data_IF_886075860748
#
_entry.id   IF_886075860748
#
_cell.length_a   1.000
_cell.length_b   1.000
_cell.length_c   1.000
_cell.angle_alpha   90.00
_cell.angle_beta   90.00
_cell.angle_gamma   90.00
#
_symmetry.space_group_name_H-M   'P 1'
#
loop_
_entity.id
_entity.type
_entity.pdbx_description
1 polymer ?
#
# COMPACT_ATOMS: atom_id res chain seq x y z
N UNK A 1 -14.76 -29.59 4.53
CA UNK A 1 -15.39 -30.87 3.76
C UNK A 1 -15.16 -31.52 2.48
N UNK A 2 -14.03 -32.59 2.60
CA UNK A 2 -13.88 -33.44 1.25
C UNK A 2 -15.02 -34.12 1.02
N UNK A 3 -15.30 -33.71 -0.19
CA UNK A 3 -16.35 -34.31 -0.94
C UNK A 3 -15.68 -35.14 -2.19
N UNK A 4 -15.45 -36.62 -2.58
CA UNK A 4 -14.80 -37.17 -3.15
C UNK A 4 -15.64 -37.73 -4.80
N UNK A 5 -15.22 -37.00 -5.95
CA UNK A 5 -15.89 -37.47 -7.17
C UNK A 5 -14.95 -38.47 -7.76
N UNK A 6 -15.79 -39.53 -8.29
CA UNK A 6 -14.59 -40.73 -8.63
C UNK A 6 -15.35 -41.18 -9.95
N UNK A 7 -14.59 -40.40 -11.23
CA UNK A 7 -14.54 -41.49 -12.31
C UNK A 7 -13.84 -42.07 -12.51
N UNK A 8 -14.41 -43.70 -13.05
CA UNK A 8 -13.60 -44.55 -13.31
C UNK A 8 -13.96 -44.58 -15.13
N UNK A 9 -12.70 -44.84 -15.88
CA UNK A 9 -12.29 -45.25 -16.97
C UNK A 9 -11.75 -46.69 -17.09
N UNK A 10 -12.48 -47.47 -18.16
CA UNK A 10 -12.35 -49.04 -18.66
C UNK A 10 -11.58 -48.67 -19.43
N UNK A 11 -10.10 -48.98 -19.73
CA UNK A 11 -9.39 -49.57 -20.94
C UNK A 11 -8.44 -50.54 -20.70
N UNK A 12 -8.75 -51.55 -21.12
CA UNK A 12 -7.78 -53.37 -21.40
C UNK A 12 -7.49 -53.26 -19.79
N UNK A 13 -8.08 -53.87 -18.95
CA UNK A 13 -8.75 -54.54 -17.98
C UNK A 13 -7.80 -53.96 -16.36
N UNK A 14 -7.03 -52.65 -16.80
CA UNK A 14 -6.29 -52.40 -15.66
C UNK A 14 -7.65 -51.00 -14.89
N UNK A 15 -7.57 -50.94 -13.74
CA UNK A 15 -8.79 -49.78 -13.11
C UNK A 15 -7.79 -49.02 -12.80
N UNK A 16 -7.41 -47.81 -13.04
CA UNK A 16 -6.73 -46.01 -12.66
C UNK A 16 -7.92 -45.65 -12.09
N UNK A 17 -7.86 -45.78 -10.64
CA UNK A 17 -8.45 -44.96 -9.87
C UNK A 17 -8.22 -43.66 -10.28
N UNK A 18 -8.10 -42.61 -10.68
CA UNK A 18 -7.59 -41.02 -10.05
C UNK A 18 -8.46 -40.54 -9.18
N UNK A 19 -7.45 -40.18 -7.94
CA UNK A 19 -8.18 -39.89 -7.12
C UNK A 19 -7.72 -38.22 -7.46
N UNK A 20 -8.58 -36.84 -7.96
CA UNK A 20 -8.20 -35.92 -7.72
C UNK A 20 -8.49 -35.16 -6.11
N UNK A 21 -7.89 -35.19 -5.18
CA UNK A 21 -7.68 -34.44 -4.13
C UNK A 21 -8.07 -32.84 -4.63
N UNK A 22 -9.27 -32.38 -4.76
CA UNK A 22 -9.19 -30.91 -4.90
C UNK A 22 -8.93 -30.40 -3.43
N UNK A 23 -7.46 -30.11 -3.38
CA UNK A 23 -7.60 -29.51 -2.23
C UNK A 23 -7.36 -27.98 -2.61
N UNK A 24 -8.56 -27.56 -1.73
CA UNK A 24 -8.39 -26.37 -1.54
C UNK A 24 -7.77 -25.27 -1.51
N UNK A 25 -7.52 -24.15 -2.07
CA UNK A 25 -6.24 -23.47 -2.63
C UNK A 25 -6.13 -22.51 -1.00
N UNK A 26 -5.27 -22.21 -0.43
CA UNK A 26 -4.57 -21.52 0.50
C UNK A 26 -4.62 -19.97 0.05
N UNK A 27 -5.24 -19.23 0.41
CA UNK A 27 -5.65 -17.62 0.32
C UNK A 27 -3.59 -17.28 0.07
N UNK A 28 -3.87 -16.58 -0.55
CA UNK A 28 -2.81 -15.29 -0.35
C UNK A 28 -3.09 -13.87 -0.97
N UNK A 29 -3.77 -13.09 0.19
CA UNK A 29 -4.07 -11.73 -0.07
C UNK A 29 -2.51 -10.36 0.41
N UNK A 30 -2.28 -10.06 -1.12
CA UNK A 30 -1.17 -8.80 -1.09
C UNK A 30 -1.74 -7.59 -1.68
N UNK A 31 -1.40 -6.53 -0.52
CA UNK A 31 -1.62 -5.43 -1.31
C UNK A 31 -0.71 -4.59 -0.90
N UNK A 32 -0.53 -3.50 -2.29
CA UNK A 32 0.38 -2.33 -2.34
C UNK A 32 -0.46 -1.01 -1.40
N UNK A 33 0.55 0.10 -1.18
CA UNK A 33 -0.51 1.03 -0.85
C UNK A 33 -0.73 1.42 -2.03
N UNK A 34 -2.03 2.52 -1.25
CA UNK A 34 -2.72 3.01 -2.55
C UNK A 34 -2.62 4.28 -3.08
N UNK A 35 -1.89 4.71 -4.12
CA UNK A 35 -1.00 5.74 -4.53
C UNK A 35 -1.84 7.40 -4.50
N UNK A 36 -1.04 8.19 -3.71
CA UNK A 36 -1.86 9.53 -3.64
C UNK A 36 -2.05 10.05 -4.70
N UNK A 37 -3.20 10.78 -5.29
CA UNK A 37 -3.60 11.28 -6.64
C UNK A 37 -3.43 12.43 -6.44
N UNK A 38 -1.79 13.33 -6.27
CA UNK A 38 -1.26 14.67 -6.43
C UNK A 38 -0.51 14.77 -7.11
N UNK A 39 -0.12 14.02 -8.03
CA UNK A 39 0.53 13.66 -9.63
C UNK A 39 0.73 12.41 -10.15
N UNK A 40 1.15 12.86 -11.10
CA UNK A 40 1.77 11.23 -11.91
C UNK A 40 2.57 10.64 -11.40
N UNK A 41 2.44 8.89 -11.15
CA UNK A 41 3.80 8.19 -10.55
C UNK A 41 4.56 8.48 -11.37
N UNK A 42 5.94 8.62 -10.58
CA UNK A 42 7.91 8.22 -11.29
C UNK A 42 7.89 6.51 -10.99
N UNK A 43 9.20 6.11 -11.39
CA UNK A 43 9.92 4.73 -11.43
C UNK A 43 9.81 4.67 -9.66
N UNK A 44 9.87 5.58 -8.92
CA UNK A 44 9.96 5.02 -7.58
C UNK A 44 8.16 4.69 -6.79
N UNK A 45 7.21 4.91 -7.43
CA UNK A 45 6.00 3.90 -7.34
C UNK A 45 5.70 3.17 -8.30
N UNK A 46 6.09 3.31 -9.14
CA UNK A 46 6.32 1.88 -10.34
C UNK A 46 7.17 0.46 -9.66
N UNK A 47 8.18 0.60 -9.03
CA UNK A 47 8.95 0.09 -8.74
C UNK A 47 7.81 -0.60 -7.58
N UNK A 48 7.25 -0.25 -6.60
CA UNK A 48 6.40 -0.89 -5.73
C UNK A 48 5.20 -1.64 -6.07
N UNK A 49 5.05 -1.65 -7.13
CA UNK A 49 3.74 -2.13 -8.08
C UNK A 49 4.27 -3.37 -8.85
N UNK A 50 5.44 -3.25 -9.05
CA UNK A 50 5.86 -4.16 -10.22
C UNK A 50 6.59 -5.41 -9.10
N UNK A 51 7.27 -4.86 -7.75
CA UNK A 51 7.27 -5.74 -7.16
C UNK A 51 6.38 -6.79 -6.07
N UNK A 52 5.06 -5.83 -5.82
CA UNK A 52 4.03 -6.81 -5.63
C UNK A 52 3.60 -8.10 -6.60
N UNK A 53 3.65 -7.31 -7.56
CA UNK A 53 3.66 -8.59 -9.17
C UNK A 53 4.00 -9.52 -8.70
N UNK A 54 5.20 -9.42 -9.04
CA UNK A 54 6.29 -10.28 -9.28
C UNK A 54 6.39 -11.31 -7.98
N UNK A 55 5.75 -11.25 -6.60
CA UNK A 55 5.81 -11.89 -5.58
C UNK A 55 3.96 -12.18 -5.87
N UNK A 56 2.85 -11.60 -6.00
CA UNK A 56 1.88 -12.46 -6.20
C UNK A 56 1.91 -13.45 -7.74
N UNK A 57 2.36 -13.14 -8.98
CA UNK A 57 2.88 -14.11 -10.03
C UNK A 57 3.37 -15.53 -9.31
N UNK A 58 4.44 -15.47 -8.10
CA UNK A 58 5.38 -16.10 -7.59
C UNK A 58 4.49 -17.17 -6.98
N UNK A 59 3.49 -16.36 -6.20
CA UNK A 59 2.57 -16.89 -5.38
C UNK A 59 1.33 -18.20 -6.22
N UNK A 60 1.03 -17.47 -7.30
CA UNK A 60 0.13 -17.92 -8.17
C UNK A 60 0.91 -19.47 -8.47
N UNK A 61 2.18 -19.15 -9.35
CA UNK A 61 3.00 -20.39 -9.44
C UNK A 61 2.98 -21.53 -8.15
N UNK A 62 3.21 -21.04 -7.10
CA UNK A 62 2.81 -22.88 -5.85
C UNK A 62 2.21 -22.78 -5.70
N UNK A 63 0.35 -22.05 -6.69
CA UNK A 63 -0.76 -23.13 -6.33
C UNK A 63 -1.42 -22.19 -5.60
N UNK A 64 -1.23 -20.78 -4.68
CA UNK A 64 -2.41 -20.03 -4.03
C UNK A 64 -3.65 -19.38 -5.22
N UNK A 65 -4.26 -19.49 -4.42
CA UNK A 65 -5.30 -18.43 -4.55
C UNK A 65 -5.35 -17.33 -3.81
N UNK A 66 -4.66 -16.10 -4.80
CA UNK A 66 -3.43 -14.89 -5.00
C UNK A 66 -4.88 -13.60 -4.93
N UNK A 67 -5.28 -13.05 -4.68
CA UNK A 67 -5.81 -11.39 -4.21
C UNK A 67 -5.00 -10.47 -4.22
N UNK A 68 -4.66 -9.74 -5.36
CA UNK A 68 -3.73 -8.54 -5.30
C UNK A 68 -4.78 -7.06 -5.32
N UNK A 69 -4.97 -6.11 -4.76
CA UNK A 69 -5.21 -5.20 -4.65
C UNK A 69 -4.20 -4.16 -4.57
N UNK A 70 -4.51 -3.01 -5.78
CA UNK A 70 -3.81 -1.84 -5.79
C UNK A 70 -4.78 -0.59 -5.79
N UNK A 71 -4.43 0.18 -5.64
CA UNK A 71 -5.74 1.45 -5.83
C UNK A 71 -4.77 3.00 -5.83
N UNK A 72 -5.81 4.40 -5.38
CA UNK A 72 -5.73 5.35 -5.02
C UNK A 72 -5.97 5.71 -4.43
N UNK A 73 -5.54 6.85 -3.43
CA UNK A 73 -5.57 7.88 -2.24
C UNK A 73 -5.92 9.13 -2.95
N UNK A 74 -7.22 9.31 -2.93
CA UNK A 74 -7.88 10.71 -3.62
C UNK A 74 -8.65 11.65 -2.64
N UNK A 75 -8.40 11.56 -1.30
CA UNK A 75 -8.76 12.30 -0.33
C UNK A 75 -7.89 13.37 0.11
N UNK A 76 -8.21 14.60 1.01
CA UNK A 76 -7.00 15.53 1.96
C UNK A 76 -7.07 16.72 1.11
N UNK A 77 -6.63 17.98 2.37
CA UNK A 77 -6.25 18.88 1.90
C UNK A 77 -5.61 19.71 0.61
N UNK A 78 -4.04 18.79 0.50
CA UNK A 78 -2.93 18.77 -0.25
C UNK A 78 -3.97 18.44 -1.77
N UNK A 79 -5.39 17.65 -2.02
CA UNK A 79 -5.62 17.55 -3.38
C UNK A 79 -6.79 18.54 -3.24
N UNK A 80 -7.39 18.79 -2.26
CA UNK A 80 -8.18 20.39 -2.93
C UNK A 80 -7.53 21.44 -3.11
N UNK A 81 -5.97 21.99 -2.78
CA UNK A 81 -5.60 22.58 -3.21
C UNK A 81 -5.01 22.56 -5.28
N UNK A 82 -4.75 21.64 -4.93
CA UNK A 82 -4.08 20.75 -6.51
C UNK A 82 -5.15 21.13 -7.13
N UNK A 83 -6.62 20.38 -7.05
CA UNK A 83 -7.41 20.69 -7.82
C UNK A 83 -8.25 22.37 -8.40
N UNK A 84 -8.00 23.20 -6.84
CA UNK A 84 -8.19 24.43 -6.88
C UNK A 84 -6.86 25.58 -8.08
N UNK A 85 -6.10 24.92 -8.08
CA UNK A 85 -4.71 25.02 -8.77
C UNK A 85 -5.23 25.05 -10.42
N UNK A 86 -5.66 23.73 -10.66
CA UNK A 86 -5.95 23.73 -11.79
C UNK A 86 -7.46 23.79 -12.65
N UNK A 87 -7.62 24.86 -11.74
CA UNK A 87 -9.43 25.30 -12.29
C UNK A 87 -10.63 24.20 -12.34
N UNK A 88 -10.00 22.99 -11.79
CA UNK A 88 -11.42 22.31 -11.92
C UNK A 88 -11.74 21.55 -10.57
N UNK A 89 -13.04 20.48 -10.61
CA UNK A 89 -13.57 20.42 -9.46
C UNK A 89 -12.75 19.04 -8.82
N UNK A 90 -12.64 18.76 -7.79
CA UNK A 90 -11.65 17.57 -6.91
C UNK A 90 -12.02 16.46 -7.36
N UNK A 91 -13.06 16.20 -7.62
CA UNK A 91 -13.57 14.73 -8.56
C UNK A 91 -12.67 14.71 -9.49
N UNK A 92 -13.17 15.19 -10.24
CA UNK A 92 -12.44 15.58 -12.06
C UNK A 92 -11.16 15.58 -11.87
N UNK A 93 -10.57 15.90 -11.07
CA UNK A 93 -9.11 16.12 -10.87
C UNK A 93 -8.77 14.89 -10.34
N UNK A 94 -9.19 13.84 -9.49
CA UNK A 94 -8.59 12.62 -9.04
C UNK A 94 -8.89 11.95 -10.07
N UNK A 95 -9.87 12.39 -10.83
CA UNK A 95 -10.38 10.61 -11.86
C UNK A 95 -9.51 10.85 -13.17
N UNK A 96 -8.78 12.10 -13.23
CA UNK A 96 -7.94 11.92 -14.40
C UNK A 96 -6.34 11.49 -13.64
N UNK A 97 -6.17 11.52 -12.18
CA UNK A 97 -4.76 11.48 -12.03
C UNK A 97 -5.05 9.94 -12.06
N UNK A 98 -6.05 9.30 -11.14
CA UNK A 98 -6.35 7.92 -10.95
C UNK A 98 -6.32 7.25 -12.31
N UNK A 99 -6.88 7.61 -13.41
CA UNK A 99 -6.70 7.23 -14.53
C UNK A 99 -5.27 6.90 -15.38
N UNK A 100 -4.11 7.76 -14.96
CA UNK A 100 -3.42 8.32 -15.30
C UNK A 100 -2.13 7.17 -14.60
N UNK A 101 -2.26 7.14 -13.51
CA UNK A 101 -1.78 5.73 -12.24
C UNK A 101 -2.18 4.23 -12.77
N UNK A 102 -3.54 4.37 -13.24
CA UNK A 102 -4.16 2.82 -13.87
C UNK A 102 -3.46 2.93 -14.95
N UNK A 103 -3.48 3.29 -15.90
CA UNK A 103 -2.61 3.83 -17.08
C UNK A 103 -1.11 2.92 -16.64
N UNK A 104 -0.54 3.65 -16.05
CA UNK A 104 0.75 2.83 -15.87
C UNK A 104 1.44 1.76 -15.50
N UNK A 105 0.11 1.26 -14.15
CA UNK A 105 0.35 -0.23 -13.99
C UNK A 105 -0.08 -1.00 -14.75
N UNK A 106 -1.19 -0.51 -15.55
CA UNK A 106 -1.34 -1.48 -16.70
C UNK A 106 -0.08 -1.83 -17.88
N UNK A 107 0.32 -0.73 -18.10
CA UNK A 107 1.55 -0.43 -19.29
C UNK A 107 2.43 -1.28 -18.55
N UNK A 108 3.04 -1.58 -16.83
CA UNK A 108 3.79 -2.20 -16.84
C UNK A 108 3.51 -3.84 -16.58
N UNK A 109 2.34 -4.31 -17.07
CA UNK A 109 1.79 -5.80 -17.49
C UNK A 109 2.06 -6.40 -15.77
N UNK A 110 1.11 -5.67 -14.95
CA UNK A 110 1.01 -5.70 -13.46
C UNK A 110 -0.12 -6.59 -13.40
N UNK A 111 -0.83 -7.65 -12.65
CA UNK A 111 -1.92 -8.70 -12.70
C UNK A 111 -2.51 -8.45 -10.95
N UNK A 112 -2.93 -7.28 -11.14
CA UNK A 112 -3.69 -6.49 -9.93
C UNK A 112 -5.73 -7.63 -10.00
N UNK A 113 -5.76 -7.95 -8.83
CA UNK A 113 -7.34 -8.37 -8.80
C UNK A 113 -8.31 -7.39 -8.67
N UNK A 114 -7.88 -5.84 -7.75
CA UNK A 114 -8.70 -4.87 -7.95
C UNK A 114 -7.63 -3.95 -7.27
N UNK A 115 -8.39 -2.41 -8.47
CA UNK A 115 -8.02 -1.46 -8.43
C UNK A 115 -9.16 -0.57 -7.92
N UNK A 116 -8.92 -0.09 -6.62
CA UNK A 116 -9.33 0.31 -5.10
C UNK A 116 -9.56 2.20 -5.67
N UNK A 117 -10.79 3.04 -5.35
CA UNK A 117 -10.58 4.32 -5.07
C UNK A 117 -10.97 4.45 -4.23
N UNK A 118 -10.63 5.51 -3.04
CA UNK A 118 -11.07 6.05 -1.80
C UNK A 118 -12.77 6.94 -1.74
N UNK A 119 -12.64 7.22 -3.08
CA UNK A 119 -13.81 8.21 -3.58
C UNK A 119 -14.94 7.22 -3.92
N UNK A 120 -14.75 5.93 -3.92
CA UNK A 120 -15.75 4.65 -4.11
C UNK A 120 -16.83 4.99 -3.03
N UNK A 121 -17.93 5.06 -3.40
CA UNK A 121 -19.44 5.49 -2.24
C UNK A 121 -19.32 4.48 -1.48
N UNK A 122 -19.42 3.06 -2.05
CA UNK A 122 -19.36 2.33 -0.70
C UNK A 122 -18.13 2.29 -0.05
N UNK A 123 -17.03 2.49 0.03
CA UNK A 123 -15.95 2.74 0.53
C UNK A 123 -16.26 4.03 1.69
N UNK A 124 -16.98 4.82 1.29
CA UNK A 124 -17.28 6.26 2.08
C UNK A 124 -18.23 5.84 2.70
N UNK A 125 -19.24 5.08 2.84
CA UNK A 125 -20.00 4.79 3.49
C UNK A 125 -19.75 3.69 4.59
N UNK A 126 -19.20 2.76 4.62
CA UNK A 126 -18.12 1.59 5.08
C UNK A 126 -17.30 2.93 6.52
N UNK A 127 -16.58 3.63 5.89
CA UNK A 127 -15.27 4.08 6.35
C UNK A 127 -16.41 5.35 7.57
N UNK A 128 -17.18 6.09 7.22
CA UNK A 128 -18.61 6.34 8.20
C UNK A 128 -19.00 5.56 9.29
N UNK A 129 -19.51 4.39 8.62
CA UNK A 129 -19.58 3.39 9.94
C UNK A 129 -18.60 2.82 10.97
N UNK A 130 -17.35 2.82 10.42
CA UNK A 130 -15.83 2.83 11.34
C UNK A 130 -15.87 4.09 12.32
N UNK A 131 -15.98 4.79 11.10
CA UNK A 131 -15.62 6.07 12.72
C UNK A 131 -16.46 6.03 13.69
N UNK A 132 -17.45 5.98 13.40
CA UNK A 132 -19.06 5.80 14.34
C UNK A 132 -19.02 4.48 15.15
N UNK A 133 -18.51 3.27 14.63
CA UNK A 133 -18.37 2.52 15.78
C UNK A 133 -16.95 2.81 16.39
N UNK A 134 -16.23 3.18 15.71
CA UNK A 134 -14.91 3.61 17.01
C UNK A 134 -15.42 4.80 18.14
N UNK A 135 -16.41 5.39 17.48
CA UNK A 135 -16.47 6.76 18.39
C UNK A 135 -17.89 6.17 19.45
N UNK A 136 -18.74 5.10 19.27
CA UNK A 136 -19.75 4.81 20.02
C UNK A 136 -18.78 3.91 21.26
N UNK A 137 -18.07 3.31 20.83
CA UNK A 137 -16.58 2.33 21.72
C UNK A 137 -15.86 3.40 22.49
N UNK A 138 -15.92 4.40 22.46
CA UNK A 138 -15.23 5.51 23.01
C UNK A 138 -14.10 5.40 23.05
N UNK A 139 -13.47 4.59 21.49
CA UNK A 139 -11.83 4.88 21.01
C UNK A 139 -11.74 6.15 20.31
N UNK A 140 -12.54 6.72 19.45
CA UNK A 140 -12.91 8.04 19.42
C UNK A 140 -13.47 9.01 20.05
N UNK A 141 -12.99 10.34 20.59
CA UNK A 141 -13.74 11.40 21.47
C UNK A 141 -13.19 13.06 20.70
N UNK A 142 -14.26 13.76 20.64
CA UNK A 142 -13.97 15.51 20.52
C UNK A 142 -13.34 16.31 21.79
N UNK A 143 -12.09 16.82 21.28
CA UNK A 143 -11.28 17.57 21.56
C UNK A 143 -11.00 19.23 20.45
N UNK A 144 -10.01 19.33 21.00
CA UNK A 144 -9.42 20.95 20.84
C UNK A 144 -7.85 20.28 20.21
N UNK A 145 -7.20 20.63 18.93
CA UNK A 145 -6.24 20.15 18.77
C UNK A 145 -5.29 21.33 18.15
N UNK A 146 -4.08 21.98 18.97
CA UNK A 146 -2.92 22.48 18.67
C UNK A 146 -2.20 21.64 18.70
N UNK A 147 -1.21 22.23 17.39
CA UNK A 147 -0.31 21.60 17.47
C UNK A 147 0.55 21.98 15.80
N UNK A 148 1.74 21.09 15.24
CA UNK A 148 2.45 21.97 14.36
C UNK A 148 2.12 20.92 13.07
N UNK A 149 1.40 21.21 11.59
CA UNK A 149 0.75 20.14 10.74
C UNK A 149 1.76 20.49 9.79
N UNK A 150 2.09 19.47 8.93
CA UNK A 150 2.39 19.63 7.57
C UNK A 150 1.56 19.11 6.55
N UNK A 151 1.61 19.77 5.72
CA UNK A 151 -0.12 20.15 5.15
C UNK A 151 1.04 18.61 3.49
N UNK A 152 1.90 18.63 3.09
CA UNK A 152 2.84 18.21 2.00
C UNK A 152 2.66 16.29 2.75
N UNK A 153 2.93 16.11 3.55
CA UNK A 153 2.82 14.83 4.42
C UNK A 153 1.49 14.23 5.31
N UNK A 154 0.82 15.42 5.25
CA UNK A 154 -1.10 15.34 5.84
C UNK A 154 -0.75 14.93 7.72
N UNK A 155 0.54 14.97 8.24
CA UNK A 155 0.75 14.68 9.18
C UNK A 155 1.14 15.45 10.47
N UNK A 156 0.53 15.38 11.65
CA UNK A 156 1.23 16.22 13.14
C UNK A 156 1.94 15.99 13.59
N UNK A 157 3.12 16.89 14.38
CA UNK A 157 3.77 16.82 15.02
C UNK A 157 4.11 18.04 16.18
N UNK A 158 4.67 17.59 17.23
CA UNK A 158 4.69 18.09 18.09
C UNK A 158 6.13 18.78 18.08
N UNK A 159 6.36 20.11 19.05
CA UNK A 159 7.56 20.75 18.34
C UNK A 159 8.84 19.70 18.94
N UNK A 160 8.72 19.19 19.83
CA UNK A 160 10.18 18.17 20.34
C UNK A 160 10.15 17.01 19.56
N UNK A 161 9.16 16.65 17.92
CA UNK A 161 9.46 15.50 17.03
C UNK A 161 9.79 16.55 15.62
N UNK A 162 9.93 17.82 15.82
CA UNK A 162 10.46 18.19 14.46
C UNK A 162 11.74 18.61 14.53
N UNK A 163 12.79 18.16 13.31
CA UNK A 163 14.08 18.45 13.32
C UNK A 163 14.15 19.65 12.46
N UNK A 164 14.78 20.63 13.08
CA UNK A 164 15.03 22.18 12.68
C UNK A 164 14.11 22.96 12.49
N UNK A 165 13.26 22.57 13.51
CA UNK A 165 11.08 23.31 13.01
C UNK A 165 10.44 22.94 11.74
N UNK A 166 11.08 21.83 11.98
CA UNK A 166 10.69 21.39 10.16
C UNK A 166 10.10 20.27 10.39
N UNK A 167 9.19 19.89 9.48
CA UNK A 167 8.90 18.52 9.74
C UNK A 167 9.76 16.91 9.47
N UNK A 168 9.96 16.17 10.21
CA UNK A 168 10.99 15.17 9.95
C UNK A 168 11.03 14.59 8.95
N UNK A 169 9.50 13.91 8.16
CA UNK A 169 9.22 13.28 7.25
C UNK A 169 9.99 13.79 5.83
N UNK A 170 9.67 14.96 5.88
CA UNK A 170 9.84 15.74 4.51
C UNK A 170 10.35 16.74 4.40
N UNK A 171 11.19 17.41 5.74
CA UNK A 171 11.93 18.76 6.03
C UNK A 171 11.07 19.89 5.32
N UNK A 172 10.44 20.12 5.28
CA UNK A 172 9.24 21.35 4.74
C UNK A 172 8.77 21.80 5.90
N UNK A 173 8.19 23.22 6.03
CA UNK A 173 7.74 23.93 7.56
C UNK A 173 6.41 23.39 7.31
N UNK A 174 6.15 23.53 8.71
CA UNK A 174 4.94 22.86 9.45
C UNK A 174 3.98 24.26 9.99
N UNK A 175 2.90 24.28 9.62
CA UNK A 175 1.80 25.35 10.19
C UNK A 175 1.31 25.35 11.39
N UNK A 176 1.01 26.05 12.60
CA UNK A 176 0.47 25.91 13.45
C UNK A 176 -1.13 25.83 12.72
N UNK A 177 -2.19 24.89 13.90
CA UNK A 177 -3.34 24.68 13.51
C UNK A 177 -3.94 24.57 14.91
N UNK A 178 -4.68 25.29 15.12
CA UNK A 178 -5.99 24.82 16.29
C UNK A 178 -7.01 24.98 15.58
N UNK A 179 -7.84 23.43 16.08
CA UNK A 179 -9.07 23.34 15.63
C UNK A 179 -9.83 22.51 16.52
N UNK A 180 -11.46 22.10 16.23
CA UNK A 180 -12.18 21.16 16.91
C UNK A 180 -12.05 20.07 16.51
N UNK A 181 -11.81 18.50 17.01
CA UNK A 181 -12.02 18.04 16.06
C UNK A 181 -11.78 16.75 17.06
N UNK A 182 -11.65 15.30 16.62
CA UNK A 182 -11.95 13.60 17.10
C UNK A 182 -10.28 13.28 16.92
N UNK A 183 -10.38 12.68 18.33
CA UNK A 183 -9.13 12.36 18.57
C UNK A 183 -9.51 10.47 18.63
N UNK A 184 -8.72 9.77 17.87
CA UNK A 184 -8.72 8.67 18.48
C UNK A 184 -7.24 7.76 19.57
N UNK A 185 -7.86 7.61 20.87
CA UNK A 185 -6.97 6.72 21.51
C UNK A 185 -5.79 5.67 21.17
N UNK A 186 -5.24 6.24 20.81
CA UNK A 186 -3.86 5.52 20.06
C UNK A 186 -3.15 4.78 21.05
N UNK A 187 -2.76 5.94 22.45
CA UNK A 187 -2.27 5.47 23.31
C UNK A 187 -2.80 4.39 23.97
N UNK A 188 -4.40 4.01 24.39
CA UNK A 188 -4.88 2.77 24.52
C UNK A 188 -4.60 1.16 24.39
N UNK A 189 -4.27 1.57 23.15
CA UNK A 189 -3.84 0.65 22.21
C UNK A 189 -2.01 -0.07 22.02
N UNK A 190 -1.16 1.08 22.77
CA UNK A 190 -0.22 0.93 22.86
C UNK A 190 0.44 -1.06 23.28
N UNK A 191 0.10 -1.09 24.54
CA UNK A 191 0.82 -2.19 24.93
C UNK A 191 0.59 -3.28 24.35
N UNK A 192 -0.94 -3.38 23.79
CA UNK A 192 -0.97 -4.49 23.00
C UNK A 192 -0.45 -4.67 21.55
N UNK A 193 -0.24 -3.29 21.04
CA UNK A 193 0.61 -3.53 20.11
C UNK A 193 2.20 -3.73 20.51
N UNK A 194 2.70 -3.70 21.41
CA UNK A 194 4.15 -4.14 21.77
C UNK A 194 4.14 -5.56 21.70
N UNK A 195 3.17 -5.79 22.39
CA UNK A 195 3.01 -7.38 22.70
C UNK A 195 2.75 -7.97 21.62
N UNK A 196 1.89 -7.51 20.64
CA UNK A 196 1.96 -8.51 18.92
C UNK A 196 3.16 -8.41 18.50
N UNK A 197 4.07 -7.30 18.62
CA UNK A 197 5.13 -7.42 17.13
C UNK A 197 6.36 -7.98 17.82
N UNK A 198 6.36 -8.44 19.28
CA UNK A 198 6.82 -9.16 20.37
C UNK A 198 7.24 -10.47 20.06
N UNK A 199 5.63 -11.10 19.97
CA UNK A 199 5.13 -12.03 19.31
C UNK A 199 5.00 -12.75 18.34
N UNK A 200 4.94 -11.87 17.47
CA UNK A 200 5.17 -11.81 15.75
C UNK A 200 6.49 -11.22 15.56
N UNK A 201 7.47 -11.46 15.36
CA UNK A 201 9.10 -11.31 14.67
C UNK A 201 8.82 -10.79 12.94
N UNK A 202 8.03 -11.75 12.43
CA UNK A 202 8.44 -11.48 10.98
C UNK A 202 6.82 -10.34 10.66
N UNK A 203 6.25 -9.25 11.60
CA UNK A 203 5.06 -8.66 11.06
C UNK A 203 5.45 -7.49 10.49
N UNK A 204 6.81 -6.91 10.58
CA UNK A 204 7.55 -5.63 10.54
C UNK A 204 8.87 -6.03 9.71
N UNK A 205 8.58 -5.97 8.44
CA UNK A 205 9.98 -6.30 7.96
C UNK A 205 10.38 -5.25 6.96
N UNK A 206 11.59 -4.90 6.53
CA UNK A 206 12.68 -5.98 7.59
C UNK A 206 13.21 -5.07 8.98
N UNK A 207 14.07 -5.83 9.81
CA UNK A 207 14.09 -5.54 10.97
C UNK A 207 14.69 -4.26 11.21
N UNK A 208 15.40 -3.60 10.11
CA UNK A 208 15.52 -2.18 10.26
C UNK A 208 14.54 -1.33 10.66
N UNK A 209 13.51 -1.75 10.20
CA UNK A 209 11.96 -0.81 10.08
C UNK A 209 11.53 -1.63 11.60
N UNK A 210 10.99 -2.60 11.87
CA UNK A 210 10.48 -3.06 13.40
C UNK A 210 11.53 -1.88 14.10
N UNK A 211 12.90 -2.44 14.46
CA UNK A 211 13.72 -1.21 15.39
C UNK A 211 13.26 0.02 15.18
N UNK A 212 13.12 0.61 14.00
CA UNK A 212 12.69 1.94 13.86
C UNK A 212 11.47 2.25 14.88
N UNK A 213 10.31 1.75 14.09
CA UNK A 213 9.11 1.87 14.74
C UNK A 213 9.12 1.89 16.45
N UNK A 214 9.61 0.80 17.26
CA UNK A 214 9.69 0.12 18.41
C UNK A 214 10.41 1.53 19.06
N UNK A 215 11.64 2.08 18.89
CA UNK A 215 12.55 2.80 19.73
C UNK A 215 12.22 4.15 19.28
N UNK A 216 11.52 5.16 17.74
CA UNK A 216 11.67 6.35 17.44
C UNK A 216 10.08 6.34 18.17
N UNK A 217 9.16 5.63 17.55
CA UNK A 217 7.45 5.86 17.80
C UNK A 217 6.51 5.37 18.91
N UNK A 218 7.36 3.92 18.91
CA UNK A 218 5.90 3.34 20.22
C UNK A 218 7.04 3.32 21.82
N UNK A 219 8.56 3.05 21.72
CA UNK A 219 9.00 3.49 23.19
C UNK A 219 8.62 4.66 23.99
N UNK A 220 8.69 6.00 23.14
CA UNK A 220 8.30 7.39 23.70
C UNK A 220 7.22 7.14 24.24
N UNK A 221 6.01 6.76 23.97
CA UNK A 221 4.90 6.51 24.09
C UNK A 221 3.67 7.31 23.06
N UNK A 222 3.44 6.46 22.90
CA UNK A 222 1.69 6.75 21.57
C UNK A 222 1.19 7.44 22.06
N UNK A 223 1.22 9.01 21.70
CA UNK A 223 0.08 9.81 21.56
C UNK A 223 -1.47 9.90 20.86
N UNK A 224 -2.42 10.16 21.28
CA UNK A 224 -3.64 10.07 20.74
C UNK A 224 -3.90 10.62 19.37
N UNK A 225 -4.49 10.29 18.73
CA UNK A 225 -4.30 10.71 17.24
C UNK A 225 -5.26 11.45 16.80
N UNK A 226 -5.01 12.60 16.05
CA UNK A 226 -6.30 13.50 15.66
C UNK A 226 -6.59 13.05 14.27
N UNK A 227 -8.03 12.54 13.96
CA UNK A 227 -8.75 11.75 13.07
C UNK A 227 -9.90 12.16 12.44
N UNK A 228 -10.09 13.73 12.23
CA UNK A 228 -10.51 14.60 11.82
C UNK A 228 -10.23 15.89 11.01
N UNK A 229 -10.62 16.56 10.55
CA UNK A 229 -9.88 18.09 9.92
C UNK A 229 -11.38 18.45 10.00
N UNK A 230 -11.53 19.87 10.06
CA UNK A 230 -12.38 21.12 9.57
C UNK A 230 -11.48 22.10 8.73
N UNK A 231 -10.73 22.22 8.03
CA UNK A 231 -10.26 22.98 7.38
C UNK A 231 -10.25 23.21 6.26
N UNK A 232 -10.52 22.04 5.63
CA UNK A 232 -11.20 21.43 4.45
C UNK A 232 -12.29 20.78 4.40
N UNK A 233 -12.51 20.64 2.74
CA UNK A 233 -13.86 20.41 2.58
C UNK A 233 -13.70 18.67 1.79
N UNK A 234 -12.86 18.88 1.19
CA UNK A 234 -12.29 17.57 0.16
C UNK A 234 -12.17 16.18 1.27
N UNK A 235 -13.08 15.07 0.97
CA UNK A 235 -13.07 14.15 2.04
C UNK A 235 -14.56 13.57 2.94
N UNK A 236 -14.31 12.48 3.16
CA UNK A 236 -15.26 11.86 3.86
C UNK A 236 -15.84 12.27 5.14
N UNK A 237 -17.34 13.24 5.10
CA UNK A 237 -17.79 13.70 6.29
C UNK A 237 -18.05 12.63 7.08
N UNK A 238 -17.69 12.99 8.60
CA UNK A 238 -17.82 12.46 10.07
C UNK A 238 -20.22 12.78 9.69
N UNK A 239 -20.57 11.27 9.48
CA UNK A 239 -21.60 11.15 9.61
C UNK A 239 -23.00 12.07 10.40
N UNK A 240 -22.50 11.98 12.08
CA UNK A 240 -23.08 12.91 13.00
C UNK A 240 -22.66 13.91 13.25
N UNK A 241 -21.33 13.93 12.52
CA UNK A 241 -20.76 15.98 12.37
C UNK A 241 -20.37 16.16 11.17
N UNK A 242 -21.11 16.91 9.86
CA UNK A 242 -20.59 16.78 8.55
C UNK A 242 -19.98 17.97 8.41
N UNK A 243 -19.81 18.54 9.67
CA UNK A 243 -18.13 19.79 9.59
C UNK A 243 -16.92 19.39 9.74
N UNK A 244 -16.69 17.99 10.10
CA UNK A 244 -15.84 17.22 10.23
C UNK A 244 -15.76 16.34 9.51
N UNK A 245 -14.44 16.26 8.55
CA UNK A 245 -14.05 15.50 7.30
C UNK A 245 -12.88 14.11 8.18
N UNK A 246 -13.29 13.10 7.62
CA UNK A 246 -12.18 12.06 8.26
C UNK A 246 -10.88 11.83 8.07
N UNK A 247 -10.18 12.30 8.64
CA UNK A 247 -8.67 12.17 8.59
C UNK A 247 -8.27 11.37 7.47
N UNK A 248 -7.39 11.46 6.59
CA UNK A 248 -6.53 10.70 5.31
C UNK A 248 -6.13 9.45 5.54
N UNK A 249 -5.97 9.11 7.02
CA UNK A 249 -5.06 8.11 7.13
C UNK A 249 -5.86 6.81 7.66
N UNK A 250 -6.78 7.49 8.41
CA UNK A 250 -8.52 6.62 8.60
C UNK A 250 -9.17 6.16 7.36
N UNK A 251 -9.44 7.17 6.73
CA UNK A 251 -9.89 7.12 5.16
C UNK A 251 -9.04 6.12 4.71
N UNK A 252 -7.56 6.15 4.07
CA UNK A 252 -6.83 4.93 3.55
C UNK A 252 -6.54 4.20 3.63
N UNK A 253 -6.21 3.44 4.89
CA UNK A 253 -5.83 2.33 5.48
C UNK A 253 -7.19 1.24 5.54
N UNK A 254 -8.27 1.96 5.62
CA UNK A 254 -9.40 1.21 5.70
C UNK A 254 -10.47 0.39 4.64
N UNK A 255 -9.37 0.88 2.82
CA UNK A 255 -9.42 0.64 1.79
C UNK A 255 -9.30 -1.10 1.94
N UNK A 256 -7.99 -1.97 2.73
CA UNK A 256 -7.63 -3.03 2.80
C UNK A 256 -8.52 -3.36 3.22
N UNK A 257 -10.17 -3.18 3.93
CA UNK A 257 -10.89 -4.49 3.82
C UNK A 257 -12.02 -3.76 3.62
N UNK A 258 -12.39 -2.80 3.48
CA UNK A 258 -13.36 -2.37 2.89
C UNK A 258 -14.22 -2.86 1.45
N UNK A 259 -13.03 -3.07 0.42
CA UNK A 259 -12.97 -3.27 -1.09
C UNK A 259 -13.05 -4.94 -1.07
N UNK A 260 -13.09 -5.76 0.10
CA UNK A 260 -12.64 -7.03 -0.08
C UNK A 260 -14.38 -7.21 0.90
N UNK A 261 -15.07 -6.25 0.91
CA UNK A 261 -16.53 -6.46 1.83
C UNK A 261 -16.66 -6.94 3.18
N UNK A 262 -15.50 -5.99 4.09
CA UNK A 262 -16.08 -5.43 5.62
C UNK A 262 -16.93 -4.63 5.65
N UNK A 263 -17.69 -4.87 6.79
CA UNK A 263 -18.95 -3.57 7.15
C UNK A 263 -18.71 -4.09 8.53
N UNK A 264 -18.98 -2.80 9.50
CA UNK A 264 -19.59 -3.10 10.24
C UNK A 264 -20.47 -4.07 11.10
N UNK A 265 -21.55 -4.27 10.45
CA UNK A 265 -22.78 -5.02 10.99
C UNK A 265 -22.70 -5.81 9.36
N UNK A 266 -22.32 -6.20 8.31
CA UNK A 266 -22.51 -6.92 7.69
C UNK A 266 -20.93 -7.36 6.96
N UNK A 267 -20.37 -8.34 7.47
CA UNK A 267 -19.07 -8.57 6.81
C UNK A 267 -19.67 -9.52 5.52
N UNK A 268 -18.86 -9.71 4.25
CA UNK A 268 -19.65 -10.36 2.91
C UNK A 268 -18.57 -11.63 3.62
N UNK A 269 -19.04 -13.19 2.39
CA UNK A 269 -17.96 -14.07 2.43
C UNK A 269 -16.44 -13.76 1.79
N UNK A 270 -16.46 -12.90 1.33
CA UNK A 270 -14.89 -12.32 0.76
C UNK A 270 -14.74 -11.85 1.73
N UNK A 271 -14.74 -10.71 2.39
CA UNK A 271 -13.84 -10.82 3.76
C UNK A 271 -13.25 -11.78 4.46
N UNK A 272 -14.55 -12.39 5.02
CA UNK A 272 -13.87 -13.75 5.98
C UNK A 272 -12.97 -14.71 5.09
N UNK A 273 -13.02 -15.11 3.73
CA UNK A 273 -11.83 -15.71 2.96
C UNK A 273 -10.74 -14.97 3.09
N UNK A 274 -10.58 -13.77 2.88
CA UNK A 274 -9.65 -13.27 2.28
C UNK A 274 -8.89 -12.73 3.80
N UNK A 275 -9.79 -12.01 4.63
CA UNK A 275 -8.23 -11.37 5.55
C UNK A 275 -8.62 -12.08 6.78
N UNK A 276 -7.45 -12.09 7.27
CA UNK A 276 -6.40 -10.94 7.65
C UNK A 276 -5.41 -11.25 5.78
N UNK A 277 -4.77 -9.84 5.51
CA UNK A 277 -3.84 -9.83 4.52
C UNK A 277 -2.31 -10.47 5.15
N UNK A 278 -2.15 -11.02 3.58
CA UNK A 278 -1.11 -12.08 4.23
C UNK A 278 0.25 -11.10 4.24
N UNK A 279 0.15 -9.73 3.37
CA UNK A 279 1.77 -9.07 3.20
C UNK A 279 0.76 -7.68 2.97
N UNK A 280 1.04 -6.68 3.40
CA UNK A 280 1.21 -5.07 2.84
C UNK A 280 2.28 -4.93 2.61
N UNK A 281 2.45 -4.23 1.30
CA UNK A 281 3.73 -4.27 0.53
C UNK A 281 3.90 -2.71 0.64
N UNK A 282 4.77 -1.65 1.01
CA UNK A 282 4.55 -0.32 1.31
C UNK A 282 5.74 -0.07 1.04
N UNK A 283 5.96 1.67 1.13
CA UNK A 283 7.07 2.25 0.59
C UNK A 283 7.50 2.63 2.39
N UNK A 284 9.03 2.67 2.65
CA UNK A 284 9.72 2.68 4.11
C UNK A 284 8.99 3.73 4.74
N UNK A 285 8.70 4.53 3.77
CA UNK A 285 8.25 5.98 4.69
C UNK A 285 6.84 6.71 5.10
N UNK A 286 5.88 5.15 4.66
CA UNK A 286 4.72 4.97 5.27
C UNK A 286 4.53 3.40 5.80
N UNK A 287 5.67 3.30 6.51
CA UNK A 287 5.61 1.92 7.56
C UNK A 287 4.73 2.46 8.99
N UNK A 288 5.23 3.83 9.34
CA UNK A 288 4.66 4.16 10.71
C UNK A 288 2.75 4.20 10.35
N UNK A 289 2.44 4.08 9.54
CA UNK A 289 0.80 4.33 9.45
C UNK A 289 0.51 2.74 9.33
N UNK A 290 0.94 2.11 8.82
CA UNK A 290 0.73 0.49 8.41
C UNK A 290 1.19 -0.59 9.72
N UNK A 291 2.23 0.20 10.87
CA UNK A 291 2.47 -0.55 11.84
C UNK A 291 2.23 -0.39 13.38
N UNK A 292 1.78 0.76 13.59
CA UNK A 292 1.04 1.64 14.64
C UNK A 292 -0.39 2.15 14.06
N UNK A 293 -0.65 2.60 13.22
CA UNK A 293 -2.06 3.12 13.24
C UNK A 293 -3.05 2.28 12.74
N UNK A 294 -2.68 1.74 12.03
CA UNK A 294 -3.18 0.35 10.86
C UNK A 294 -3.81 -0.61 12.37
N UNK A 295 -2.93 -0.94 12.75
CA UNK A 295 -3.09 -2.27 13.96
C UNK A 295 -3.57 -1.71 14.88
N UNK A 296 -3.96 -0.24 15.50
CA UNK A 296 -4.24 -0.23 16.18
C UNK A 296 -5.91 0.27 15.99
N UNK A 297 -6.39 0.70 14.73
CA UNK A 297 -7.36 0.73 14.11
C UNK A 297 -8.37 -0.27 14.00
N UNK A 298 -7.59 -1.61 13.60
CA UNK A 298 -8.03 -3.04 13.15
C UNK A 298 -8.28 -3.66 14.52
N UNK A 299 -7.47 -3.45 16.04
CA UNK A 299 -7.68 -3.51 17.46
C UNK A 299 -8.84 -2.89 18.02
N UNK A 300 -8.84 -1.70 17.35
CA UNK A 300 -10.45 -1.14 18.15
C UNK A 300 -11.79 -1.41 17.21
N UNK A 301 -11.36 -2.68 15.76
CA UNK A 301 -12.80 -3.09 14.68
C UNK A 301 -12.54 -4.47 15.63
N UNK A 302 -12.11 -5.12 16.60
CA UNK A 302 -11.85 -6.61 17.05
C UNK A 302 -11.35 -7.10 15.72
N UNK A 303 -10.71 -6.79 14.64
CA UNK A 303 -10.42 -7.27 14.07
C UNK A 303 -8.50 -8.26 13.99
N UNK A 304 -8.69 -9.21 13.23
CA UNK A 304 -7.50 -9.76 13.33
C UNK A 304 -6.48 -8.80 12.27
N UNK A 305 -4.59 -8.47 12.71
CA UNK A 305 -4.23 -7.94 12.20
C UNK A 305 -3.48 -8.47 11.03
N UNK A 306 -3.25 -8.03 10.20
CA UNK A 306 -2.36 -8.40 8.96
C UNK A 306 -1.01 -9.15 9.02
N UNK A 307 -1.13 -10.38 8.23
CA UNK A 307 0.20 -11.49 8.89
C UNK A 307 1.72 -11.11 8.91
N UNK A 308 1.59 -10.07 7.71
CA UNK A 308 3.37 -8.92 7.44
C UNK A 308 3.08 -7.70 6.84
N UNK A 309 3.85 -6.43 7.45
CA UNK A 309 3.96 -5.16 6.63
C UNK A 309 5.73 -5.60 5.94
N UNK A 310 5.46 -5.03 4.88
CA UNK A 310 7.06 -5.10 4.35
C UNK A 310 6.99 -3.77 4.05
N UNK A 311 8.00 -3.05 4.67
CA UNK A 311 8.22 -1.83 4.14
C UNK A 311 9.61 -1.79 3.16
N UNK A 312 9.34 -1.19 1.69
CA UNK A 312 10.03 -1.84 0.48
C UNK A 312 11.06 -0.39 0.33
N UNK A 313 12.76 -0.42 0.50
CA UNK A 313 13.79 0.84 -0.09
C UNK A 313 12.97 1.42 -0.84
N UNK A 314 13.73 2.49 -1.06
CA UNK A 314 13.42 3.76 -2.06
C UNK A 314 14.08 3.53 -3.62
N UNK A 315 13.77 3.92 -4.66
CA UNK A 315 14.61 3.92 -5.64
C UNK A 315 15.39 5.66 -5.64
N UNK A 316 16.37 5.58 -5.93
CA UNK A 316 16.54 7.00 -5.94
C UNK A 316 17.38 7.02 -6.90
N UNK A 317 18.20 8.40 -7.80
CA UNK A 317 18.92 8.40 -8.55
C UNK A 317 20.33 8.89 -7.77
N UNK A 318 21.28 8.85 -8.62
CA UNK A 318 22.83 9.67 -8.04
C UNK A 318 23.02 10.54 -7.11
N UNK A 319 22.24 11.51 -7.66
CA UNK A 319 21.92 12.59 -6.89
C UNK A 319 21.11 12.25 -5.79
N UNK A 320 20.26 11.77 -5.36
CA UNK A 320 19.71 11.51 -4.25
C UNK A 320 17.86 11.36 -4.74
N UNK A 321 17.46 10.98 -3.47
CA UNK A 321 15.70 11.25 -3.91
C UNK A 321 14.90 11.69 -5.14
N UNK A 322 14.30 11.39 -5.46
CA UNK A 322 13.58 11.92 -6.85
C UNK A 322 12.41 13.26 -6.19
N UNK A 323 12.17 13.91 -7.11
CA UNK A 323 11.67 15.12 -6.56
C UNK A 323 11.59 16.17 -8.00
N UNK A 324 10.14 17.15 -7.72
CA UNK A 324 10.05 17.66 -8.74
C UNK A 324 10.57 18.98 -8.68
N UNK A 325 11.19 19.19 -7.81
CA UNK A 325 11.68 20.56 -7.24
C UNK A 325 13.09 20.39 -8.03
N UNK A 326 13.89 19.14 -7.81
CA UNK A 326 15.31 18.90 -8.56
C UNK A 326 15.19 18.42 -9.90
N UNK A 327 13.88 18.12 -10.38
CA UNK A 327 13.95 18.19 -11.78
C UNK A 327 14.51 16.88 -12.31
N UNK A 328 14.61 15.90 -11.39
CA UNK A 328 15.39 14.36 -11.45
C UNK A 328 14.31 13.69 -11.37
N UNK A 329 12.66 13.80 -11.92
CA UNK A 329 12.00 12.93 -12.21
C UNK A 329 12.13 11.67 -13.47
N UNK A 330 12.00 10.49 -13.12
CA UNK A 330 11.53 9.38 -14.18
C UNK A 330 10.57 8.86 -14.28
N UNK A 331 9.96 8.96 -15.52
CA UNK A 331 8.87 8.78 -15.67
C UNK A 331 8.70 6.56 -15.91
N UNK A 332 8.04 5.85 -16.07
CA UNK A 332 7.87 4.34 -16.53
C UNK A 332 7.59 4.43 -17.63
N UNK A 333 6.61 5.51 -18.29
CA UNK A 333 5.78 4.92 -19.72
C UNK A 333 7.81 5.58 -20.81
N UNK A 334 8.23 6.55 -20.42
CA UNK A 334 8.89 6.88 -21.49
C UNK A 334 9.92 6.00 -21.00
N UNK A 335 10.32 5.54 -20.11
CA UNK A 335 11.06 3.72 -20.23
C UNK A 335 10.84 2.79 -20.67
N UNK A 336 9.61 2.27 -21.04
CA UNK A 336 8.83 1.61 -21.54
C UNK A 336 8.70 1.63 -22.88
N UNK A 337 8.96 3.04 -23.48
CA UNK A 337 8.74 3.38 -24.74
C UNK A 337 9.81 3.20 -25.23
N UNK A 338 10.75 3.18 -24.58
CA UNK A 338 12.59 3.34 -25.35
C UNK A 338 13.35 1.91 -25.36
N UNK A 339 13.07 1.05 -24.13
CA UNK A 339 13.44 -0.28 -23.50
C UNK A 339 12.60 -1.14 -23.35
N UNK A 340 11.38 -1.36 -23.96
CA UNK A 340 10.11 -2.16 -23.65
C UNK A 340 9.92 -2.49 -21.91
N UNK A 341 8.88 -2.78 -21.17
CA UNK A 341 8.30 -2.99 -20.27
C UNK A 341 9.08 -4.36 -19.62
N UNK A 342 9.50 -5.65 -20.51
CA UNK A 342 10.04 -6.64 -19.73
C UNK A 342 11.39 -6.05 -19.05
N UNK A 343 12.28 -5.71 -19.69
CA UNK A 343 13.50 -4.97 -18.90
C UNK A 343 13.40 -4.03 -18.04
N UNK A 344 12.35 -3.27 -18.30
CA UNK A 344 12.37 -2.07 -16.85
C UNK A 344 11.96 -2.97 -16.10
N UNK A 345 10.75 -4.04 -16.10
CA UNK A 345 10.50 -4.82 -14.60
C UNK A 345 11.89 -5.82 -14.49
N UNK A 346 12.67 -6.27 -15.49
CA UNK A 346 14.15 -6.82 -14.96
C UNK A 346 14.44 -6.24 -14.17
N UNK A 347 15.03 -5.07 -14.85
CA UNK A 347 15.94 -3.81 -13.52
C UNK A 347 15.23 -3.64 -12.35
N UNK A 348 14.08 -3.25 -12.23
CA UNK A 348 13.60 -3.21 -10.99
C UNK A 348 14.01 -4.28 -9.76
N UNK A 349 13.25 -5.52 -10.25
CA UNK A 349 13.95 -6.92 -9.90
C UNK A 349 15.02 -7.40 -9.11
N UNK A 350 16.26 -7.00 -10.43
CA UNK A 350 17.53 -6.99 -10.11
C UNK A 350 17.96 -6.23 -9.55
N UNK A 351 18.41 -5.00 -9.62
CA UNK A 351 19.00 -4.04 -9.31
C UNK A 351 18.84 -3.42 -7.99
N UNK A 352 17.51 -3.80 -7.47
CA UNK A 352 17.15 -3.21 -6.50
C UNK A 352 17.14 -3.96 -5.25
N UNK A 353 17.98 -3.60 -3.96
CA UNK A 353 18.03 -4.54 -2.97
C UNK A 353 17.09 -4.61 -2.35
N UNK A 354 16.35 -5.91 -1.55
CA UNK A 354 15.49 -5.66 -1.00
C UNK A 354 15.40 -5.49 -0.02
N UNK A 355 16.08 -5.07 0.97
CA UNK A 355 16.05 -3.95 2.22
C UNK A 355 17.01 -2.90 2.30
N UNK A 356 17.42 -2.20 0.90
CA UNK A 356 18.31 -1.20 0.96
C UNK A 356 18.11 -0.44 0.13
N UNK A 357 18.08 1.21 -0.32
CA UNK A 357 17.96 2.01 -1.09
C UNK A 357 18.69 1.33 -2.44
N UNK A 358 18.39 1.06 -3.54
CA UNK A 358 18.57 1.01 -4.99
C UNK A 358 18.94 2.35 -5.80
N UNK A 359 20.26 2.52 -6.57
CA UNK A 359 19.72 3.81 -7.86
C UNK A 359 19.44 3.02 -9.22
N UNK A 360 18.59 4.32 -9.38
CA UNK A 360 18.81 4.15 -11.00
C UNK A 360 19.72 4.88 -11.81
N UNK A 361 20.29 4.59 -13.06
CA UNK A 361 21.00 5.25 -13.69
C UNK A 361 20.47 4.25 -15.71
N UNK A 362 20.59 5.24 -16.09
CA UNK A 362 20.09 4.96 -17.75
C UNK A 362 21.13 4.08 -18.09
N UNK A 363 22.12 4.37 -18.35
CA UNK A 363 23.78 3.42 -18.23
C UNK A 363 23.37 2.25 -17.63
N UNK A 364 23.12 1.92 -15.94
CA UNK A 364 23.16 0.78 -15.86
C UNK A 364 21.93 0.07 -16.00
N UNK A 365 21.01 -0.03 -16.39
CA UNK A 365 19.62 -0.64 -17.30
C UNK A 365 20.38 -0.77 -18.48
N UNK A 366 21.13 0.01 -19.56
CA UNK A 366 21.29 -0.32 -20.66
C UNK A 366 22.38 -1.48 -20.57
N UNK A 367 23.00 -1.84 -19.23
CA UNK A 367 24.26 -2.55 -19.12
C UNK A 367 23.41 -3.81 -18.73
N UNK A 368 22.65 -3.57 -18.31
CA UNK A 368 21.69 -4.36 -17.22
C UNK A 368 21.09 -5.51 -18.72
N UNK A 369 20.26 -4.72 -19.80
CA UNK A 369 19.93 -5.41 -21.05
C UNK A 369 20.42 -5.93 -21.67
N UNK A 370 21.37 -5.27 -22.28
CA UNK A 370 23.03 -6.48 -23.09
C UNK A 370 23.83 -6.97 -21.73
N UNK A 371 24.20 -6.80 -21.08
CA UNK A 371 24.83 -8.01 -20.04
C UNK A 371 23.89 -9.48 -19.68
N UNK A 372 22.73 -9.12 -18.75
CA UNK A 372 22.16 -10.26 -18.62
C UNK A 372 20.80 -10.74 -19.46
N UNK A 373 20.01 -9.57 -20.30
CA UNK A 373 19.14 -10.37 -21.50
C UNK A 373 19.72 -10.71 -22.28
N UNK A 374 20.14 -9.98 -23.13
CA UNK A 374 20.90 -9.95 -24.57
C UNK A 374 21.75 -11.25 -24.66
N UNK A 375 22.92 -11.00 -23.64
CA UNK A 375 24.07 -11.98 -23.69
C UNK A 375 23.65 -13.46 -22.51
N UNK A 376 23.76 -13.38 -21.73
CA UNK A 376 22.88 -14.37 -21.13
C UNK A 376 22.24 -15.07 -21.23
N UNK A 377 20.62 -14.64 -20.97
CA UNK A 377 19.75 -15.37 -21.18
C UNK A 377 19.69 -15.79 -22.99
N UNK A 378 19.56 -14.72 -23.76
CA UNK A 378 19.27 -14.76 -25.02
C UNK A 378 20.33 -16.03 -25.27
N UNK A 379 21.48 -15.68 -24.86
CA UNK A 379 22.44 -16.68 -25.14
C UNK A 379 22.08 -18.13 -25.06
N UNK A 380 21.57 -18.50 -23.98
CA UNK A 380 20.98 -19.63 -23.02
C UNK A 380 19.84 -20.12 -24.06
N UNK A 381 18.78 -19.48 -24.51
CA UNK A 381 17.75 -19.65 -25.44
C UNK A 381 18.36 -20.12 -26.66
N UNK A 382 19.22 -19.13 -27.54
CA UNK A 382 19.60 -19.75 -28.48
C UNK A 382 19.93 -21.12 -28.55
N UNK A 383 20.82 -20.95 -28.09
CA UNK A 383 22.25 -22.89 -27.79
C UNK A 383 21.08 -23.64 -27.49
N UNK A 384 20.18 -23.56 -26.47
CA UNK A 384 18.95 -24.50 -26.28
C UNK A 384 18.40 -25.16 -27.39
N UNK A 385 17.58 -23.92 -28.10
CA UNK A 385 17.01 -23.94 -29.38
C UNK A 385 17.80 -24.72 -30.67
N UNK A 386 18.77 -24.33 -30.61
CA UNK A 386 19.90 -24.71 -31.53
C UNK A 386 20.02 -26.03 -31.51
N UNK A 387 20.25 -26.58 -30.18
CA UNK A 387 20.29 -28.56 -29.64
C UNK A 387 19.36 -29.16 -29.95
N UNK A 388 18.48 -28.76 -29.68
CA UNK A 388 17.31 -29.28 -29.66
C UNK A 388 16.95 -29.63 -30.95
N UNK A 389 17.16 -28.57 -32.02
CA UNK A 389 16.93 -28.92 -33.57
C UNK A 389 18.03 -30.23 -34.17
N UNK A 390 19.43 -30.80 -33.54
CA UNK A 390 19.94 -31.47 -33.99
C UNK A 390 19.27 -32.85 -33.81
#
# INVERSE_FOLDING_TARGET
RMVPRIRSFLCYGCFFIERKIYMEKEKYYISTAIAYTSAKPHIGNTYEIVLADAIARNKRLEGYDVYFQTGTDEHGEKIQIKSTEAGIEPQAYVDNVAGEIKTIWDLMNTTYDKFVRTTDKHHEEVVQHIFKKMYDKGDIYKGEYKGLYCIPCESFWTESQLIDGKCPDCGRDVQEKCEEAYFFRLSKYQDRLVEYIESHPDFIQPEARKNEMLNNFIKPGLQDLCVSRTSFSWGIPVDFDPKHIVYVWLDALTNYITNIGYDVDNQTNEFKKLWPANLHLIGKDIVRFHTIYWPCFLMSLDLPLPEKVFGHPFLIMADGKMSKSKGNLVYADDLVNKYGVDAIRYFFLHEIPFASDGVFSEDLLVERINGDLANILGNLVNRTISMSHK
#
